data_IF_353436996150
#
_entry.id   IF_353436996150
#
_cell.length_a   1.000
_cell.length_b   1.000
_cell.length_c   1.000
_cell.angle_alpha   90.00
_cell.angle_beta   90.00
_cell.angle_gamma   90.00
#
_symmetry.space_group_name_H-M   'P 1'
#
loop_
_entity.id
_entity.type
_entity.pdbx_description
1 polymer ?
#
# COMPACT_ATOMS: atom_id res chain seq x y z
N UNK A 1 18.86 -17.91 -16.94
CA UNK A 1 18.37 -18.16 -15.69
C UNK A 1 17.45 -17.23 -14.70
N UNK A 2 18.39 -16.22 -14.19
CA UNK A 2 18.16 -15.38 -13.28
C UNK A 2 16.73 -14.79 -13.66
N UNK A 3 16.69 -14.39 -15.03
CA UNK A 3 15.34 -13.63 -15.38
C UNK A 3 13.90 -14.03 -14.93
N UNK A 4 14.02 -15.61 -15.37
CA UNK A 4 12.59 -16.14 -14.81
C UNK A 4 12.44 -16.44 -13.77
N UNK A 5 12.89 -16.35 -12.42
CA UNK A 5 13.23 -16.56 -11.17
C UNK A 5 12.76 -15.10 -10.57
N UNK A 6 12.94 -13.97 -10.78
CA UNK A 6 12.91 -13.20 -10.15
C UNK A 6 11.11 -12.46 -10.36
N UNK A 7 10.80 -12.91 -11.87
CA UNK A 7 8.97 -12.72 -11.65
C UNK A 7 7.47 -13.45 -11.19
N UNK A 8 7.80 -14.52 -11.75
CA UNK A 8 6.85 -15.36 -10.93
C UNK A 8 7.30 -16.20 -9.94
N UNK A 9 7.99 -16.83 -9.62
CA UNK A 9 7.96 -17.66 -8.58
C UNK A 9 8.26 -16.76 -6.92
N UNK A 10 8.68 -15.11 -7.18
CA UNK A 10 8.56 -14.32 -5.98
C UNK A 10 7.55 -13.92 -5.79
N UNK A 11 6.55 -13.32 -6.76
CA UNK A 11 5.13 -13.16 -6.60
C UNK A 11 4.75 -14.34 -5.75
N UNK A 12 4.43 -16.11 -6.51
CA UNK A 12 4.12 -17.09 -5.91
C UNK A 12 4.44 -17.26 -4.80
N UNK A 13 5.72 -16.76 -3.86
CA UNK A 13 5.75 -17.00 -3.01
C UNK A 13 5.36 -16.14 -2.15
N UNK A 14 5.57 -14.84 -2.04
CA UNK A 14 4.73 -14.06 -1.40
C UNK A 14 3.59 -13.53 -1.21
N UNK A 15 2.26 -14.26 -2.47
CA UNK A 15 1.61 -14.43 -2.25
C UNK A 15 0.88 -15.81 -1.21
N UNK A 16 1.72 -16.46 -1.07
CA UNK A 16 1.81 -18.26 -0.62
C UNK A 16 2.06 -17.47 1.27
N UNK A 17 3.26 -16.53 1.17
CA UNK A 17 3.57 -16.41 2.72
C UNK A 17 2.32 -15.49 3.00
N UNK A 18 1.69 -14.16 2.42
CA UNK A 18 0.81 -13.38 2.30
C UNK A 18 -1.06 -14.23 3.05
N UNK A 19 -0.84 -15.69 2.57
CA UNK A 19 -1.60 -16.39 2.83
C UNK A 19 -1.03 -17.41 3.98
N UNK A 20 -0.03 -17.31 4.38
CA UNK A 20 0.59 -18.07 5.59
C UNK A 20 0.23 -16.97 6.58
N UNK A 21 0.92 -15.90 6.41
CA UNK A 21 0.62 -14.65 7.75
C UNK A 21 -1.25 -14.54 8.10
N UNK A 22 -2.18 -14.87 7.01
CA UNK A 22 -3.58 -14.40 7.99
C UNK A 22 -4.14 -15.67 7.99
N UNK A 23 -3.44 -17.18 8.14
CA UNK A 23 -3.78 -18.26 9.17
C UNK A 23 -2.82 -18.17 10.33
N UNK A 24 -1.88 -18.56 10.21
CA UNK A 24 -0.44 -18.71 10.88
C UNK A 24 0.33 -17.92 11.96
N UNK A 25 0.52 -16.29 11.42
CA UNK A 25 0.89 -14.94 12.06
C UNK A 25 0.69 -14.75 13.02
N UNK A 26 2.10 -14.02 13.81
CA UNK A 26 1.88 -13.23 15.39
C UNK A 26 0.62 -12.55 14.92
N UNK A 27 0.36 -12.84 16.40
CA UNK A 27 -0.66 -11.25 16.54
C UNK A 27 0.24 -10.13 17.56
N UNK A 28 0.17 -9.04 16.54
CA UNK A 28 0.95 -8.08 17.84
C UNK A 28 0.46 -6.82 16.87
N UNK A 29 -0.09 -6.20 18.46
CA UNK A 29 -0.77 -4.78 18.22
C UNK A 29 -2.60 -5.11 17.75
N UNK A 30 -2.72 -6.31 17.85
CA UNK A 30 -4.31 -6.94 17.44
C UNK A 30 -4.34 -7.06 15.93
N UNK A 31 -3.48 -6.80 15.19
CA UNK A 31 -3.57 -7.24 13.80
C UNK A 31 -2.16 -8.75 13.69
N UNK A 32 -2.54 -9.80 12.54
CA UNK A 32 -1.35 -10.83 12.04
C UNK A 32 -1.08 -10.37 11.14
N UNK A 33 0.04 -9.58 11.26
CA UNK A 33 0.87 -9.40 10.16
C UNK A 33 2.38 -9.40 9.90
N UNK A 34 2.98 -10.49 10.95
CA UNK A 34 4.20 -10.34 11.13
C UNK A 34 4.49 -12.31 11.18
N UNK A 35 5.43 -13.09 9.96
CA UNK A 35 6.20 -14.65 10.40
C UNK A 35 7.40 -14.17 11.09
N UNK A 36 7.40 -15.00 12.06
CA UNK A 36 8.84 -16.13 12.47
C UNK A 36 9.23 -16.66 11.87
N UNK A 37 10.35 -16.31 11.16
CA UNK A 37 11.38 -17.26 10.24
C UNK A 37 12.39 -17.09 10.99
N UNK A 38 12.91 -17.28 12.06
CA UNK A 38 14.46 -16.53 12.86
C UNK A 38 14.51 -14.97 12.44
N UNK A 39 13.77 -14.33 11.93
CA UNK A 39 13.97 -12.94 11.74
C UNK A 39 12.39 -12.62 11.81
N UNK A 40 12.01 -11.54 12.06
CA UNK A 40 10.33 -10.89 12.04
C UNK A 40 10.45 -10.42 10.99
N UNK A 41 10.08 -10.89 9.93
CA UNK A 41 9.47 -10.66 8.76
C UNK A 41 7.96 -10.17 8.34
N UNK A 42 7.61 -8.99 7.88
CA UNK A 42 6.35 -8.77 7.17
C UNK A 42 6.48 -8.71 5.83
N UNK A 43 5.82 -9.64 5.63
CA UNK A 43 5.84 -10.00 3.81
C UNK A 43 4.59 -9.19 3.01
N UNK A 44 3.78 -8.31 3.79
CA UNK A 44 3.45 -6.89 2.86
C UNK A 44 4.20 -6.01 2.28
N UNK A 45 5.93 -5.75 3.63
CA UNK A 45 6.77 -5.08 3.13
C UNK A 45 7.08 -5.23 1.68
N UNK A 46 7.95 -6.80 1.47
CA UNK A 46 8.16 -7.07 0.50
C UNK A 46 7.67 -7.22 -0.89
N UNK A 47 5.92 -7.44 -0.58
CA UNK A 47 5.29 -6.78 -1.41
C UNK A 47 5.45 -5.70 -2.31
N UNK A 48 5.53 -4.74 -1.83
CA UNK A 48 5.40 -3.29 -2.17
C UNK A 48 6.83 -3.18 -3.16
N UNK A 49 7.87 -4.49 -3.29
CA UNK A 49 8.83 -4.15 -4.00
C UNK A 49 8.52 -5.13 -5.65
N UNK A 50 8.42 -6.07 -5.05
CA UNK A 50 7.59 -7.52 -5.63
C UNK A 50 6.70 -7.79 -6.55
N UNK A 51 5.59 -6.85 -6.20
CA UNK A 51 4.48 -6.47 -6.88
C UNK A 51 4.89 -5.74 -8.52
N UNK A 52 4.81 -4.29 -7.73
CA UNK A 52 5.78 -4.02 -9.12
C UNK A 52 6.64 -4.21 -10.35
N UNK A 53 7.77 -5.37 -9.73
CA UNK A 53 8.90 -6.01 -10.25
C UNK A 53 7.92 -7.11 -11.25
N UNK A 54 7.20 -7.67 -10.38
CA UNK A 54 5.95 -8.93 -11.94
C UNK A 54 4.99 -8.21 -12.43
N UNK A 55 4.82 -7.12 -12.08
CA UNK A 55 3.77 -6.47 -13.29
C UNK A 55 4.90 -6.04 -14.26
N UNK A 56 5.99 -5.65 -14.15
CA UNK A 56 6.96 -4.93 -15.39
C UNK A 56 7.64 -6.01 -15.63
N UNK A 57 7.82 -7.19 -15.10
CA UNK A 57 8.22 -8.40 -15.99
C UNK A 57 6.81 -8.93 -17.13
N UNK A 58 5.78 -9.34 -15.98
CA UNK A 58 4.38 -9.45 -16.85
C UNK A 58 4.18 -8.77 -18.28
N UNK A 59 3.87 -7.34 -18.34
CA UNK A 59 3.80 -6.65 -19.79
C UNK A 59 5.21 -6.91 -20.67
N UNK A 60 6.77 -7.13 -19.77
CA UNK A 60 7.81 -7.22 -21.07
C UNK A 60 7.91 -8.45 -21.68
N UNK A 61 7.06 -9.19 -20.87
CA UNK A 61 7.38 -11.09 -21.71
C UNK A 61 6.13 -10.50 -22.86
N UNK A 62 5.45 -9.89 -22.88
CA UNK A 62 4.04 -9.48 -23.67
C UNK A 62 4.22 -8.38 -24.65
N UNK A 63 5.50 -7.90 -25.06
CA UNK A 63 5.61 -6.45 -25.59
C UNK A 63 5.12 -6.83 -27.13
N UNK A 64 4.67 -6.05 -27.74
CA UNK A 64 3.78 -6.24 -28.80
C UNK A 64 2.22 -6.77 -29.06
N UNK A 65 2.18 -7.59 -28.29
CA UNK A 65 0.71 -7.99 -27.93
C UNK A 65 0.18 -7.37 -26.80
N UNK A 66 -0.08 -6.19 -26.49
CA UNK A 66 -0.56 -5.27 -25.57
C UNK A 66 -2.16 -5.27 -25.74
N UNK A 67 -3.13 -6.37 -25.73
CA UNK A 67 -4.17 -6.09 -25.79
C UNK A 67 -5.14 -6.23 -24.53
N UNK A 68 -6.28 -5.43 -24.06
CA UNK A 68 -7.30 -5.20 -23.01
C UNK A 68 -7.34 -6.11 -22.09
N UNK A 69 -6.91 -7.49 -22.55
CA UNK A 69 -7.12 -8.41 -21.60
C UNK A 69 -5.82 -8.65 -21.12
N UNK A 70 -4.83 -8.10 -21.34
CA UNK A 70 -3.57 -8.24 -20.27
C UNK A 70 -3.89 -6.96 -19.05
N UNK A 71 -4.72 -6.23 -19.52
CA UNK A 71 -4.76 -4.81 -18.55
C UNK A 71 -5.58 -5.53 -17.38
N UNK A 72 -6.66 -6.14 -17.99
CA UNK A 72 -6.99 -6.86 -17.12
C UNK A 72 -6.85 -8.08 -15.88
N UNK A 73 -5.76 -8.98 -16.69
CA UNK A 73 -4.76 -9.94 -15.79
C UNK A 73 -3.86 -9.00 -14.91
N UNK A 74 -3.73 -7.96 -15.20
CA UNK A 74 -2.26 -7.46 -14.93
C UNK A 74 -3.10 -6.49 -13.08
N UNK A 75 -4.57 -6.05 -12.92
CA UNK A 75 -5.25 -5.64 -13.01
C UNK A 75 -5.95 -6.12 -11.45
N UNK A 76 -6.36 -7.88 -11.93
CA UNK A 76 -6.51 -9.14 -10.91
C UNK A 76 -5.31 -9.72 -10.20
N UNK A 77 -4.21 -9.59 -10.69
CA UNK A 77 -3.17 -9.79 -10.17
C UNK A 77 -2.74 -9.14 -9.12
N UNK A 78 -3.14 -7.57 -9.33
CA UNK A 78 -2.63 -6.51 -8.64
C UNK A 78 -3.84 -6.60 -7.24
N UNK A 79 -5.16 -7.06 -7.86
CA UNK A 79 -6.31 -6.43 -6.69
C UNK A 79 -6.29 -7.85 -5.48
N UNK A 80 -5.76 -9.20 -6.06
CA UNK A 80 -5.76 -9.93 -5.48
C UNK A 80 -4.79 -10.10 -4.40
N UNK A 81 -3.35 -9.45 -3.93
CA UNK A 81 -2.64 -9.24 -2.74
C UNK A 81 -3.21 -8.13 -2.19
N UNK A 82 -3.68 -7.50 -2.72
CA UNK A 82 -4.15 -5.81 -2.40
C UNK A 82 -5.38 -6.54 -1.05
N UNK A 83 -5.97 -6.90 -2.09
CA UNK A 83 -7.33 -7.53 -0.73
C UNK A 83 -7.03 -8.25 0.33
N UNK A 84 -5.95 -9.52 0.34
CA UNK A 84 -5.25 -10.07 1.22
C UNK A 84 -4.78 -8.93 2.70
N UNK A 85 -3.97 -7.69 1.84
CA UNK A 85 -3.29 -7.00 2.78
C UNK A 85 -4.27 -6.42 3.33
N UNK A 86 -5.58 -5.53 2.66
CA UNK A 86 -6.54 -5.45 3.17
C UNK A 86 -7.59 -6.40 4.09
N UNK A 87 -7.08 -7.39 4.63
CA UNK A 87 -8.12 -8.63 5.46
C UNK A 87 -7.20 -8.54 6.48
N UNK A 88 -5.86 -7.80 6.50
CA UNK A 88 -4.85 -7.65 7.62
C UNK A 88 -4.61 -6.67 8.56
N UNK A 89 -6.28 -6.07 8.11
CA UNK A 89 -6.49 -4.30 8.42
C UNK A 89 -5.28 -3.37 8.46
N UNK A 90 -4.13 -3.19 6.88
CA UNK A 90 -3.19 -2.72 6.85
C UNK A 90 -3.37 -2.38 5.71
N UNK A 91 -3.98 -0.65 5.52
CA UNK A 91 -4.63 -0.01 4.46
C UNK A 91 -3.54 0.63 4.10
N UNK A 92 -2.49 1.45 5.11
CA UNK A 92 -1.64 2.08 4.65
C UNK A 92 -0.43 1.42 3.00
N UNK A 93 -0.20 0.25 3.84
CA UNK A 93 0.84 -0.94 2.61
C UNK A 93 -0.11 -1.49 1.77
N UNK A 94 -1.42 -1.81 2.11
CA UNK A 94 -2.45 -2.09 0.90
C UNK A 94 -2.75 -0.69 -0.41
N UNK A 95 -2.47 0.62 0.32
CA UNK A 95 -2.80 1.64 -0.68
C UNK A 95 -1.58 1.75 -1.48
N UNK A 96 0.13 1.62 -0.83
CA UNK A 96 1.11 1.51 -1.41
C UNK A 96 1.43 0.77 -2.60
N UNK A 97 1.14 -0.93 -2.35
CA UNK A 97 1.23 -1.82 -3.20
C UNK A 97 0.11 -1.58 -4.26
N UNK A 98 -0.74 -1.17 -4.55
CA UNK A 98 -1.90 -0.52 -4.72
C UNK A 98 -1.49 0.95 -6.01
N UNK A 99 -0.94 1.69 -4.95
CA UNK A 99 -0.23 2.85 -6.07
C UNK A 99 1.00 2.41 -6.77
N UNK A 100 1.85 1.76 -6.44
CA UNK A 100 2.81 1.09 -7.00
C UNK A 100 2.74 0.20 -8.00
N UNK A 101 1.61 -0.78 -8.01
CA UNK A 101 1.61 -1.33 -8.89
C UNK A 101 0.66 -0.72 -9.90
N UNK A 102 -0.48 0.01 -9.86
CA UNK A 102 -1.15 0.50 -11.08
C UNK A 102 0.14 1.73 -11.63
N UNK A 103 0.65 2.35 -11.12
CA UNK A 103 1.93 3.03 -11.73
C UNK A 103 2.10 2.39 -12.71
N UNK A 104 2.96 0.67 -12.50
CA UNK A 104 3.37 0.36 -13.35
C UNK A 104 2.11 0.27 -14.87
N UNK A 105 1.22 -0.40 -14.18
CA UNK A 105 0.01 -0.59 -14.85
C UNK A 105 -0.19 0.55 -16.44
N UNK A 106 -0.37 1.94 -15.73
CA UNK A 106 -0.33 3.26 -16.50
C UNK A 106 0.48 3.25 -17.18
N UNK A 107 2.22 3.20 -16.93
CA UNK A 107 3.44 3.36 -17.92
C UNK A 107 3.61 2.29 -18.88
N UNK A 108 2.89 0.84 -18.99
CA UNK A 108 2.60 -0.12 -19.74
C UNK A 108 1.70 0.43 -21.09
N UNK A 109 1.23 1.69 -21.01
CA UNK A 109 0.06 2.28 -21.93
C UNK A 109 -1.06 2.19 -21.82
N UNK A 110 -1.62 2.10 -20.11
CA UNK A 110 -2.90 2.49 -20.39
C UNK A 110 -3.17 3.83 -20.84
N UNK A 111 -4.56 3.68 -21.76
CA UNK A 111 -5.19 4.46 -22.02
C UNK A 111 -5.49 5.92 -21.36
N UNK A 112 -5.27 6.55 -21.08
CA UNK A 112 -5.82 7.78 -20.36
C UNK A 112 -7.58 8.07 -20.77
N UNK A 113 -8.50 7.46 -21.52
CA UNK A 113 -9.76 7.32 -21.63
C UNK A 113 -10.19 6.59 -20.20
N UNK A 114 -9.45 5.04 -20.12
CA UNK A 114 -9.83 4.64 -19.18
C UNK A 114 -8.85 4.69 -17.78
N UNK A 115 -8.27 5.46 -17.14
CA UNK A 115 -7.93 6.07 -16.69
C UNK A 115 -9.05 7.33 -16.01
N UNK A 116 -9.27 8.12 -16.23
CA UNK A 116 -10.21 9.16 -16.68
C UNK A 116 -11.80 8.66 -16.06
N UNK A 117 -11.89 7.78 -16.96
CA UNK A 117 -13.06 6.83 -16.29
C UNK A 117 -13.26 5.57 -15.25
N UNK A 118 -11.97 5.42 -14.85
CA UNK A 118 -11.75 5.12 -13.04
C UNK A 118 -11.66 6.01 -12.29
N UNK A 119 -11.06 7.24 -12.72
CA UNK A 119 -11.14 8.30 -11.90
C UNK A 119 -12.65 8.90 -10.95
N UNK A 120 -13.27 9.10 -12.32
CA UNK A 120 -14.94 9.32 -12.49
C UNK A 120 -15.39 8.16 -11.93
N UNK A 121 -15.48 6.66 -12.11
CA UNK A 121 -16.16 5.92 -10.96
C UNK A 121 -15.43 6.14 -9.74
N UNK A 122 -14.38 5.86 -9.59
CA UNK A 122 -13.96 6.34 -7.88
C UNK A 122 -14.55 7.23 -7.11
N UNK A 123 -14.71 8.73 -7.59
CA UNK A 123 -15.45 9.83 -7.37
C UNK A 123 -16.97 9.26 -7.59
N UNK A 124 -17.53 8.75 -8.02
CA UNK A 124 -19.15 8.30 -7.94
C UNK A 124 -19.46 7.48 -6.94
N UNK A 125 -18.43 6.66 -6.32
CA UNK A 125 -18.30 5.66 -5.41
C UNK A 125 -18.51 6.49 -3.95
N UNK A 126 -17.95 7.09 -4.15
CA UNK A 126 -17.30 8.13 -2.31
C UNK A 126 -18.24 8.00 -1.58
N UNK A 127 -19.97 8.37 -2.60
CA UNK A 127 -20.86 8.91 -1.11
C UNK A 127 -21.48 7.19 -0.79
N UNK A 128 -21.13 6.76 -1.43
CA UNK A 128 -21.82 5.26 -1.18
C UNK A 128 -20.94 4.60 -0.50
N UNK A 129 -20.05 4.50 -0.58
CA UNK A 129 -18.56 4.14 0.54
C UNK A 129 -18.42 4.30 1.35
N UNK A 130 -18.46 5.93 1.55
CA UNK A 130 -19.09 6.95 3.00
C UNK A 130 -20.26 6.75 4.07
N UNK A 131 -21.29 6.05 2.68
CA UNK A 131 -22.60 5.90 3.79
C UNK A 131 -21.98 4.10 4.39
N UNK A 132 -21.46 3.30 3.61
CA UNK A 132 -21.28 1.95 4.32
C UNK A 132 -20.21 1.82 5.05
N UNK A 133 -19.16 3.00 5.47
CA UNK A 133 -18.51 2.90 6.21
C UNK A 133 -18.57 3.04 7.57
N UNK A 134 -18.02 2.01 8.80
CA UNK A 134 -18.24 2.44 9.90
C UNK A 134 -17.73 3.24 10.90
N UNK A 135 -18.28 3.40 11.86
CA UNK A 135 -17.87 5.06 12.65
C UNK A 135 -16.77 4.58 12.85
N UNK A 136 -15.76 3.93 13.37
CA UNK A 136 -14.47 3.38 13.61
C UNK A 136 -13.43 4.34 11.80
N UNK A 137 -13.93 3.96 11.08
CA UNK A 137 -13.32 4.26 9.46
C UNK A 137 -13.84 5.53 9.37
N UNK A 138 -15.37 6.09 9.38
CA UNK A 138 -15.60 7.48 9.41
C UNK A 138 -14.74 8.67 10.15
N UNK A 139 -14.48 8.56 11.48
CA UNK A 139 -13.86 9.09 12.63
C UNK A 139 -12.35 9.02 12.20
N UNK A 140 -11.14 8.08 11.78
CA UNK A 140 -10.05 7.90 10.99
C UNK A 140 -9.94 8.79 9.65
N UNK A 141 -10.94 9.16 8.97
CA UNK A 141 -11.25 10.26 7.31
C UNK A 141 -11.14 11.21 8.29
N UNK A 142 -12.09 11.38 9.10
CA UNK A 142 -12.73 12.91 9.97
C UNK A 142 -11.16 13.24 10.50
N UNK A 143 -10.43 12.89 11.39
CA UNK A 143 -9.38 13.00 11.89
C UNK A 143 -7.96 13.29 10.90
N UNK A 144 -8.20 12.55 9.77
CA UNK A 144 -7.16 12.61 8.56
C UNK A 144 -7.30 14.04 7.96
N UNK A 145 -8.98 14.99 8.43
CA UNK A 145 -8.96 16.39 7.44
C UNK A 145 -8.74 17.02 8.60
N UNK A 146 -9.05 17.23 9.72
CA UNK A 146 -9.05 17.76 11.35
C UNK A 146 -8.56 17.03 12.06
N UNK A 147 -7.06 16.99 11.83
CA UNK A 147 -6.56 16.28 13.07
C UNK A 147 -6.54 16.73 14.63
N UNK A 148 -6.81 18.37 14.60
CA UNK A 148 -7.22 18.65 15.78
C UNK A 148 -8.14 18.79 17.18
N UNK A 149 -9.28 17.79 16.28
CA UNK A 149 -10.14 17.30 16.85
C UNK A 149 -10.17 16.40 17.88
N UNK A 150 -8.29 15.59 18.25
CA UNK A 150 -8.06 14.51 18.97
C UNK A 150 -6.73 14.82 19.23
N UNK A 151 -6.15 15.75 19.51
CA UNK A 151 -4.65 15.95 19.44
C UNK A 151 -3.98 15.26 20.22
N UNK A 152 -4.67 14.49 21.46
CA UNK A 152 -3.35 13.88 22.20
C UNK A 152 -4.01 12.09 21.92
N UNK A 153 -4.74 11.93 21.10
CA UNK A 153 -5.40 10.35 20.46
C UNK A 153 -4.75 10.36 19.41
N UNK A 154 -5.70 9.96 18.43
CA UNK A 154 -5.91 9.42 17.14
C UNK A 154 -4.58 10.49 16.18
N UNK A 155 -5.39 11.70 16.11
CA UNK A 155 -4.66 13.15 15.81
C UNK A 155 -3.18 13.32 15.72
N UNK A 156 -2.56 12.88 17.70
CA UNK A 156 -1.22 12.95 18.26
C UNK A 156 -0.26 12.76 16.79
N UNK A 157 -0.54 11.42 16.16
CA UNK A 157 0.65 11.66 15.25
C UNK A 157 0.80 12.58 13.75
N UNK A 158 -0.56 12.49 13.45
CA UNK A 158 -0.64 13.34 11.81
C UNK A 158 0.32 14.92 12.69
N UNK A 159 -0.04 15.15 13.47
CA UNK A 159 -0.05 16.79 14.39
C UNK A 159 1.89 16.72 14.22
N UNK A 160 2.15 15.58 15.10
CA UNK A 160 3.48 15.48 15.01
C UNK A 160 4.53 15.11 13.87
N UNK A 161 3.74 14.85 12.68
CA UNK A 161 4.32 14.06 11.34
C UNK A 161 4.34 15.33 10.73
N UNK A 162 3.32 16.61 10.61
CA UNK A 162 2.94 17.83 10.29
C UNK A 162 4.09 18.48 10.24
N UNK A 163 4.33 18.75 11.89
CA UNK A 163 5.03 19.65 12.65
C UNK A 163 6.98 19.10 12.16
N UNK A 164 7.02 18.28 12.23
CA UNK A 164 8.62 17.56 11.80
C UNK A 164 8.40 17.86 10.18
N UNK A 165 7.83 17.84 9.33
CA UNK A 165 8.36 17.83 8.10
C UNK A 165 7.93 19.39 8.16
N UNK A 166 7.31 20.45 8.69
CA UNK A 166 7.15 21.60 8.46
C UNK A 166 7.94 22.40 9.03
N UNK A 167 8.58 21.67 10.22
CA UNK A 167 9.99 22.63 10.78
C UNK A 167 11.12 22.43 10.20
N UNK A 168 10.94 21.07 8.94
CA UNK A 168 12.33 20.89 7.84
C UNK A 168 12.66 22.07 7.24
N UNK A 169 11.56 22.73 6.79
CA UNK A 169 11.55 24.08 5.67
C UNK A 169 11.88 23.36 4.30
N UNK A 170 12.53 24.03 3.20
CA UNK A 170 13.22 23.82 2.07
C UNK A 170 14.22 22.64 2.11
N UNK A 171 15.31 22.85 3.05
CA UNK A 171 16.69 22.79 2.80
C UNK A 171 16.56 21.44 3.70
N UNK A 172 15.82 21.16 4.44
CA UNK A 172 15.84 20.36 6.11
C UNK A 172 16.65 20.81 7.25
N UNK A 173 16.17 19.98 8.40
CA UNK A 173 17.52 20.37 9.39
C UNK A 173 19.13 19.67 9.55
N UNK A 174 19.08 19.29 8.54
CA UNK A 174 20.08 18.64 8.45
C UNK A 174 20.24 17.18 9.24
N UNK A 175 20.97 15.89 8.93
CA UNK A 175 21.03 14.58 9.13
C UNK A 175 21.17 14.54 10.85
N UNK A 176 20.46 13.79 11.12
CA UNK A 176 19.97 13.72 12.85
C UNK A 176 19.59 14.85 13.71
N UNK A 177 19.61 16.19 13.26
CA UNK A 177 19.21 17.33 14.25
C UNK A 177 17.42 17.38 13.88
N UNK A 178 16.89 16.75 13.81
CA UNK A 178 15.07 16.95 13.65
C UNK A 178 14.59 16.27 15.34
N UNK A 179 13.89 17.03 15.32
CA UNK A 179 13.46 17.01 16.97
C UNK A 179 12.67 15.96 17.02
N UNK A 180 11.67 15.82 16.30
CA UNK A 180 11.17 14.76 16.15
C UNK A 180 11.08 13.60 15.78
N UNK A 181 12.24 13.22 15.38
CA UNK A 181 12.90 11.35 15.20
C UNK A 181 13.32 10.89 16.28
N UNK A 182 13.15 11.41 17.79
CA UNK A 182 13.06 10.69 19.39
C UNK A 182 12.19 10.17 19.54
N UNK A 183 11.19 11.09 19.33
CA UNK A 183 9.67 11.18 19.62
C UNK A 183 8.77 10.13 19.23
N UNK A 184 9.29 9.64 17.75
CA UNK A 184 8.56 8.67 17.18
C UNK A 184 9.55 7.15 17.76
N UNK A 185 10.34 7.22 17.71
CA UNK A 185 11.05 5.74 18.11
C UNK A 185 10.45 5.11 19.89
N UNK A 186 10.03 6.29 20.60
CA UNK A 186 10.09 5.68 21.69
C UNK A 186 8.71 5.52 21.76
N UNK A 187 7.55 5.66 21.05
CA UNK A 187 6.19 5.26 21.33
C UNK A 187 5.73 4.05 20.17
#
# INVERSE_FOLDING_TARGET
MLRSLVGSEMCIRDRVLLLAVAQFGLIRNGARRWVDLGVIVQPSEIMKIAMPMMLAWFFQKREGMTRWREFLIAGLLLIAPVGLIMRQPDLGTSLLVLAAGFYVIFLAGLSWKVLVAAAVAVGASLPVVWSMMHDYQRGRVLTLIDPTTDPLGKGFHIIQSTIAIGSGGITGKGWLNGTQALSLIHI
#
